data_IF_529099827445
#
_entry.id   IF_529099827445
#
_cell.length_a   1.000
_cell.length_b   1.000
_cell.length_c   1.000
_cell.angle_alpha   90.00
_cell.angle_beta   90.00
_cell.angle_gamma   90.00
#
_symmetry.space_group_name_H-M   'P 1'
#
loop_
_entity.id
_entity.type
_entity.pdbx_description
1 polymer ?
#
# COMPACT_ATOMS: atom_id res chain seq x y z
N UNK A 1 11.89 -14.71 -30.51
CA UNK A 1 12.04 -15.32 -29.31
C UNK A 1 12.80 -13.95 -28.31
N UNK A 2 11.39 -12.92 -28.16
CA UNK A 2 12.08 -12.01 -26.79
C UNK A 2 12.03 -12.41 -25.74
N UNK A 3 12.89 -11.89 -25.13
CA UNK A 3 13.27 -12.13 -23.36
C UNK A 3 12.05 -11.80 -22.13
N UNK A 4 10.99 -12.82 -22.43
CA UNK A 4 10.11 -12.53 -21.48
C UNK A 4 10.53 -12.36 -19.73
N UNK A 5 12.14 -12.42 -19.52
CA UNK A 5 12.77 -12.24 -18.02
C UNK A 5 12.57 -11.00 -17.51
N UNK A 6 12.59 -9.60 -18.23
CA UNK A 6 12.31 -9.00 -17.19
C UNK A 6 10.69 -8.70 -16.52
N UNK A 7 10.51 -10.07 -15.91
CA UNK A 7 9.37 -10.24 -14.97
C UNK A 7 9.55 -9.09 -13.66
N UNK A 8 9.15 -7.82 -14.08
CA UNK A 8 8.61 -6.44 -13.17
C UNK A 8 9.20 -6.67 -11.91
N UNK A 9 10.37 -6.71 -11.49
CA UNK A 9 10.82 -6.64 -10.08
C UNK A 9 10.73 -4.95 -9.86
N UNK A 10 10.48 -4.75 -9.11
CA UNK A 10 10.32 -3.06 -8.34
C UNK A 10 12.30 -2.82 -8.30
N UNK A 11 12.44 -2.18 -8.91
CA UNK A 11 14.03 -1.79 -8.61
C UNK A 11 14.03 -1.24 -6.99
N UNK A 12 15.24 -1.90 -6.23
CA UNK A 12 15.20 -1.69 -4.48
C UNK A 12 15.51 0.20 -5.07
N UNK A 13 14.27 1.23 -4.42
CA UNK A 13 14.76 2.17 -3.77
C UNK A 13 15.58 2.34 -2.70
N UNK A 14 16.11 3.03 -2.70
CA UNK A 14 17.61 3.85 -1.37
C UNK A 14 16.23 4.80 -0.80
N UNK A 15 16.35 5.28 0.87
CA UNK A 15 16.02 6.28 1.51
C UNK A 15 16.26 7.56 0.67
N UNK A 16 17.59 8.23 0.96
CA UNK A 16 17.97 9.21 -0.16
C UNK A 16 17.58 9.33 -1.51
N UNK A 17 17.12 8.29 -2.68
CA UNK A 17 16.47 8.73 -3.26
C UNK A 17 14.68 8.52 -3.55
N UNK A 18 14.11 8.13 -2.83
CA UNK A 18 13.01 8.00 -2.37
C UNK A 18 12.60 10.04 -1.42
N UNK A 19 13.70 10.08 -0.80
CA UNK A 19 13.27 11.67 0.07
C UNK A 19 13.61 12.58 -1.25
N UNK A 20 14.43 12.24 -2.48
CA UNK A 20 14.57 13.25 -3.14
C UNK A 20 13.00 13.05 -4.62
N UNK A 21 12.39 11.81 -4.49
CA UNK A 21 11.24 11.79 -5.21
C UNK A 21 10.05 12.37 -4.16
N UNK A 22 10.08 12.35 -2.97
CA UNK A 22 9.06 13.31 -1.86
C UNK A 22 9.01 14.02 -2.26
N UNK A 23 9.88 15.20 -1.99
CA UNK A 23 10.57 16.71 -2.10
C UNK A 23 10.20 17.35 -3.62
N UNK A 24 10.86 16.19 -4.27
CA UNK A 24 10.22 16.73 -5.68
C UNK A 24 8.76 16.88 -6.01
N UNK A 25 7.88 16.19 -5.19
CA UNK A 25 6.40 15.55 -5.47
C UNK A 25 6.67 14.98 -7.18
N UNK A 26 7.22 14.06 -7.05
CA UNK A 26 7.31 13.20 -8.46
C UNK A 26 6.56 12.02 -8.44
N UNK A 27 5.31 12.03 -8.65
CA UNK A 27 4.05 11.55 -7.98
C UNK A 27 4.14 10.17 -9.16
N UNK A 28 4.85 9.99 -10.35
CA UNK A 28 4.73 9.07 -11.41
C UNK A 28 5.65 8.20 -10.83
N UNK A 29 6.74 8.38 -10.08
CA UNK A 29 7.56 7.55 -9.42
C UNK A 29 7.73 6.92 -8.13
N UNK A 30 7.03 8.48 -7.51
CA UNK A 30 6.22 8.03 -6.04
C UNK A 30 5.41 6.63 -5.54
N UNK A 31 4.72 6.42 -6.24
CA UNK A 31 3.54 5.35 -6.04
C UNK A 31 4.43 3.79 -6.50
N UNK A 32 5.59 4.03 -6.86
CA UNK A 32 5.78 2.91 -7.32
C UNK A 32 7.11 2.56 -5.98
N UNK A 33 7.71 3.47 -6.13
CA UNK A 33 8.53 3.60 -4.93
C UNK A 33 8.19 3.35 -3.74
N UNK A 34 7.13 3.56 -3.03
CA UNK A 34 6.31 3.28 -2.06
C UNK A 34 6.35 1.68 -2.18
N UNK A 35 5.89 1.45 -2.51
CA UNK A 35 5.86 -0.52 -2.81
C UNK A 35 6.89 -0.93 -3.05
N UNK A 36 7.89 -0.58 -3.67
CA UNK A 36 9.21 -0.51 -3.30
C UNK A 36 9.61 -1.02 -2.03
N UNK A 37 9.60 -0.01 -1.11
CA UNK A 37 10.29 -0.06 -0.16
C UNK A 37 9.66 -0.74 0.44
N UNK A 38 7.95 -0.77 0.67
CA UNK A 38 7.25 -1.42 1.19
C UNK A 38 7.19 -3.30 1.03
N UNK A 39 8.34 -3.82 -0.10
CA UNK A 39 8.75 -5.07 -0.46
C UNK A 39 9.76 -5.43 -0.20
N UNK A 40 11.09 -4.65 0.05
CA UNK A 40 12.24 -4.73 -0.04
C UNK A 40 12.85 -4.23 1.32
N UNK A 41 12.76 -3.16 1.89
CA UNK A 41 13.29 -2.90 3.08
C UNK A 41 13.28 -2.97 3.64
N UNK A 42 14.58 -3.03 5.22
CA UNK A 42 14.51 -3.68 6.20
C UNK A 42 13.84 -3.15 7.21
N UNK A 43 14.14 -1.69 7.29
CA UNK A 43 13.51 -0.68 8.22
C UNK A 43 11.85 -0.29 8.13
N UNK A 44 11.23 -1.19 8.87
CA UNK A 44 9.81 -0.91 8.53
C UNK A 44 9.50 0.06 9.20
N UNK A 45 10.04 0.72 10.46
CA UNK A 45 9.47 1.80 10.44
C UNK A 45 9.68 3.15 10.25
N UNK A 46 10.36 3.26 9.53
CA UNK A 46 10.63 4.30 8.41
C UNK A 46 9.40 4.07 7.49
N UNK A 47 9.71 2.65 6.49
CA UNK A 47 8.46 2.85 5.60
C UNK A 47 7.35 2.46 6.21
N UNK A 48 6.89 2.36 7.06
CA UNK A 48 5.50 2.69 7.62
C UNK A 48 5.02 4.21 7.85
N UNK A 49 6.00 5.09 8.26
CA UNK A 49 6.18 6.62 8.13
C UNK A 49 5.82 6.98 7.57
N UNK A 50 6.64 6.54 6.46
CA UNK A 50 6.26 7.22 4.98
C UNK A 50 5.17 7.08 4.46
N UNK A 51 4.73 5.94 4.85
CA UNK A 51 3.02 5.30 4.11
C UNK A 51 2.26 6.39 4.82
N UNK A 52 2.05 6.71 5.77
CA UNK A 52 1.13 7.19 6.95
C UNK A 52 1.50 8.41 6.22
N UNK A 53 2.49 8.95 5.97
CA UNK A 53 2.38 10.58 5.75
C UNK A 53 1.58 10.52 3.56
N UNK A 54 2.02 9.58 2.96
CA UNK A 54 1.46 9.26 1.89
C UNK A 54 0.28 9.07 1.53
N UNK A 55 -0.55 8.45 2.21
CA UNK A 55 -1.73 8.06 2.63
C UNK A 55 -2.17 9.33 2.78
N UNK A 56 -2.16 10.34 2.77
CA UNK A 56 -2.95 11.74 2.97
C UNK A 56 -2.69 12.47 1.69
N UNK A 57 -2.00 11.64 0.55
CA UNK A 57 -1.62 12.80 -0.74
C UNK A 57 -2.33 12.87 -1.27
N UNK A 58 -2.33 13.96 -1.80
CA UNK A 58 -3.52 14.66 -3.15
C UNK A 58 -3.81 13.57 -4.20
N UNK A 59 -2.67 12.96 -4.73
CA UNK A 59 -2.82 12.30 -6.11
C UNK A 59 -2.84 10.78 -5.38
N UNK A 60 -4.44 10.04 -6.01
CA UNK A 60 -4.75 8.83 -5.70
C UNK A 60 -4.22 7.89 -5.89
N UNK A 61 -2.97 7.58 -6.59
CA UNK A 61 -1.86 6.43 -6.96
C UNK A 61 -0.96 6.58 -6.02
N UNK A 62 -0.80 7.74 -5.30
CA UNK A 62 0.36 8.16 -4.58
C UNK A 62 -0.20 7.42 -3.20
N UNK A 63 -1.47 7.67 -2.64
CA UNK A 63 -2.67 7.71 -1.45
C UNK A 63 -2.73 6.27 -1.19
N UNK A 64 -3.27 5.57 -2.75
CA UNK A 64 -3.74 4.06 -2.94
C UNK A 64 -2.45 3.10 -2.24
N UNK A 65 -1.54 3.57 -3.13
CA UNK A 65 -0.17 2.75 -2.91
C UNK A 65 0.29 2.67 -1.62
N UNK A 66 0.61 3.87 -1.02
CA UNK A 66 0.81 4.20 0.20
C UNK A 66 -0.15 3.05 1.38
N UNK A 67 -1.47 3.58 1.48
CA UNK A 67 -2.34 2.48 1.83
C UNK A 67 -2.54 1.08 1.47
N UNK A 68 -2.23 0.18 0.46
CA UNK A 68 -1.58 -0.62 0.09
C UNK A 68 -0.32 -1.06 1.13
N UNK A 69 0.37 -0.31 0.75
CA UNK A 69 1.78 -0.74 1.79
C UNK A 69 1.42 -1.59 2.82
N UNK A 70 0.83 -0.99 3.88
CA UNK A 70 0.91 -1.35 5.20
C UNK A 70 0.36 -2.85 4.92
N UNK A 71 -0.70 -3.20 4.07
CA UNK A 71 -0.74 -4.98 3.67
C UNK A 71 0.66 -5.90 3.61
N UNK A 72 1.58 -4.86 3.05
CA UNK A 72 2.87 -5.68 2.53
C UNK A 72 3.72 -5.63 3.78
N UNK A 73 3.68 -4.57 4.95
CA UNK A 73 4.11 -4.49 6.09
C UNK A 73 3.78 -5.26 7.02
N UNK A 74 2.62 -5.54 7.11
CA UNK A 74 1.93 -6.64 7.80
C UNK A 74 2.39 -7.74 7.51
N UNK A 75 2.31 -8.39 6.04
CA UNK A 75 2.33 -9.43 5.58
C UNK A 75 4.13 -9.65 5.80
N UNK A 76 4.72 -8.80 5.81
CA UNK A 76 6.36 -9.12 5.94
C UNK A 76 7.05 -9.31 7.37
N UNK A 77 6.12 -8.41 8.31
CA UNK A 77 6.51 -8.20 9.67
C UNK A 77 5.86 -8.45 10.33
N UNK A 78 4.43 -8.72 10.62
CA UNK A 78 3.44 -9.46 11.33
C UNK A 78 3.23 -8.31 12.60
N UNK A 79 3.63 -7.11 12.37
CA UNK A 79 3.22 -5.84 12.93
C UNK A 79 2.99 -4.47 12.16
N UNK A 80 2.29 -3.61 12.80
CA UNK A 80 1.91 -2.48 12.18
C UNK A 80 1.46 -1.35 13.58
N UNK A 81 2.23 -0.10 13.51
CA UNK A 81 1.34 0.60 13.90
C UNK A 81 -0.35 0.72 13.94
N UNK A 82 -1.07 0.85 15.34
CA UNK A 82 -2.48 0.92 15.36
C UNK A 82 -3.19 1.81 14.77
N UNK A 83 -2.55 2.89 14.53
CA UNK A 83 -3.30 3.97 13.69
C UNK A 83 -3.58 4.03 11.98
N UNK A 84 -2.77 2.45 11.30
CA UNK A 84 -2.85 2.09 10.54
C UNK A 84 -4.62 2.36 9.57
N UNK A 85 -4.78 1.31 10.74
CA UNK A 85 -6.39 0.31 10.79
C UNK A 85 -6.98 1.61 10.54
N UNK A 86 -7.47 2.67 11.04
CA UNK A 86 -7.61 3.90 10.40
C UNK A 86 -8.01 4.30 9.32
N UNK A 87 -6.63 4.73 8.50
CA UNK A 87 -6.03 5.04 7.44
C UNK A 87 -7.07 4.16 6.50
N UNK A 88 -7.10 2.28 6.76
CA UNK A 88 -7.25 1.47 5.70
C UNK A 88 -9.06 1.79 5.95
N UNK A 89 -9.36 2.10 6.70
CA UNK A 89 -11.25 2.11 6.79
C UNK A 89 -11.29 3.71 5.93
N UNK A 90 -10.92 4.62 6.45
CA UNK A 90 -10.73 6.03 5.49
C UNK A 90 -10.43 5.67 3.62
N UNK A 91 -9.95 4.53 3.85
CA UNK A 91 -9.41 4.47 1.87
C UNK A 91 -10.12 3.58 1.81
N UNK A 92 -11.17 2.62 2.82
CA UNK A 92 -12.08 2.29 2.06
C UNK A 92 -13.36 2.68 1.55
N UNK A 93 -13.20 4.33 2.19
CA UNK A 93 -14.79 5.38 1.59
C UNK A 93 -14.15 6.39 0.43
N UNK A 94 -12.40 6.48 0.25
CA UNK A 94 -12.25 7.49 -0.91
C UNK A 94 -13.14 7.37 -2.03
N UNK A 95 -13.15 8.60 -2.50
CA UNK A 95 -14.01 8.87 -3.34
C UNK A 95 -13.51 8.52 -4.86
N UNK A 96 -12.11 8.00 -4.43
CA UNK A 96 -11.06 6.92 -5.60
C UNK A 96 -11.49 5.83 -6.19
N UNK A 97 -11.47 5.46 -6.77
CA UNK A 97 -12.01 3.97 -7.26
C UNK A 97 -10.80 3.28 -6.56
N UNK A 98 -9.42 3.55 -7.33
CA UNK A 98 -7.71 2.91 -6.97
C UNK A 98 -8.11 3.03 -5.73
N UNK A 99 -8.21 4.33 -4.89
CA UNK A 99 -7.88 3.64 -3.80
C UNK A 99 -8.38 3.04 -2.72
N UNK A 100 -9.93 2.77 -3.35
CA UNK A 100 -10.78 1.48 -2.16
C UNK A 100 -10.24 0.21 -2.46
N UNK A 101 -10.05 0.45 -3.86
CA UNK A 101 -9.04 -1.61 -4.03
C UNK A 101 -7.84 -1.46 -3.30
N UNK A 102 -7.24 -0.78 -3.25
CA UNK A 102 -6.00 -0.79 -2.25
C UNK A 102 -6.26 -0.77 -0.73
N UNK A 103 -6.97 -0.14 -0.28
CA UNK A 103 -7.46 -0.28 0.68
C UNK A 103 -7.99 -1.68 1.00
N UNK A 104 -9.07 -1.88 0.34
CA UNK A 104 -9.65 -3.38 0.18
C UNK A 104 -8.77 -4.34 0.07
N UNK A 105 -7.52 -4.40 -0.58
CA UNK A 105 -6.73 -5.45 -0.42
C UNK A 105 -5.52 -4.99 0.78
N UNK A 106 -5.38 -4.24 1.24
CA UNK A 106 -4.39 -3.73 2.34
C UNK A 106 -5.63 -4.13 3.72
N UNK A 107 -6.71 -4.58 4.06
CA UNK A 107 -7.70 -4.81 4.82
C UNK A 107 -7.62 -6.51 4.57
N UNK A 108 -7.87 -6.96 3.84
CA UNK A 108 -7.33 -8.36 3.58
C UNK A 108 -6.55 -8.85 4.18
N UNK A 109 -5.00 -8.56 4.08
CA UNK A 109 -3.81 -9.14 4.38
C UNK A 109 -3.70 -8.16 5.39
N UNK A 110 -3.85 -7.28 6.36
CA UNK A 110 -4.19 -7.12 7.85
C UNK A 110 -4.89 -8.07 8.36
N UNK A 111 -6.09 -7.86 8.17
CA UNK A 111 -7.10 -8.97 8.64
C UNK A 111 -6.41 -10.55 8.77
N UNK A 112 -5.94 -11.06 7.38
CA UNK A 112 -5.02 -12.27 7.25
C UNK A 112 -3.64 -12.68 8.40
N UNK A 113 -2.92 -11.39 8.60
CA UNK A 113 -1.63 -11.68 9.34
C UNK A 113 -1.84 -11.22 10.25
N UNK A 114 -2.07 -10.28 10.98
CA UNK A 114 -2.05 -9.22 12.06
C UNK A 114 -3.33 -9.96 12.72
N UNK A 115 -4.34 -10.54 12.63
CA UNK A 115 -5.94 -10.71 12.61
C UNK A 115 -6.68 -9.51 13.41
N UNK A 116 -6.87 -8.09 13.08
CA UNK A 116 -7.40 -7.43 12.93
C UNK A 116 -8.40 -7.25 12.63
N UNK A 117 -9.37 -6.69 13.27
CA UNK A 117 -11.08 -6.21 12.64
C UNK A 117 -10.69 -4.65 12.11
N UNK A 118 -11.09 -4.53 10.69
CA UNK A 118 -11.20 -3.41 9.93
C UNK A 118 -12.68 -2.64 9.48
N UNK A 119 -13.15 -1.50 10.16
CA UNK A 119 -14.34 -1.39 9.95
C UNK A 119 -14.53 -0.94 8.55
N UNK A 120 -15.96 -1.29 8.33
CA UNK A 120 -16.37 -1.46 6.65
C UNK A 120 -15.82 -2.44 5.50
N UNK A 121 -14.36 -3.41 6.05
CA UNK A 121 -13.77 -4.58 5.46
C UNK A 121 -15.19 -5.56 6.33
N UNK A 122 -15.66 -6.52 5.12
CA UNK A 122 -15.79 -8.20 5.32
C UNK A 122 -15.51 -8.85 4.26
N UNK A 123 -15.10 -10.12 5.28
CA UNK A 123 -14.26 -11.19 4.39
C UNK A 123 -15.23 -12.11 3.72
N UNK A 124 -16.91 -11.56 4.19
CA UNK A 124 -18.26 -12.42 2.84
C UNK A 124 -18.11 -11.34 1.39
N UNK A 125 -17.50 -10.28 1.26
CA UNK A 125 -17.59 -8.99 0.23
C UNK A 125 -16.22 -9.57 -0.30
N UNK A 126 -15.19 -10.00 0.10
CA UNK A 126 -13.73 -10.51 -0.56
C UNK A 126 -14.28 -11.56 -1.26
N UNK A 127 -15.00 -12.65 -1.33
CA UNK A 127 -15.43 -13.42 -2.15
C UNK A 127 -16.78 -13.36 -3.32
N UNK A 128 -16.60 -11.85 -3.17
CA UNK A 128 -17.50 -11.48 -4.61
C UNK A 128 -16.63 -10.07 -5.02
N UNK A 129 -15.67 -10.89 -5.85
CA UNK A 129 -15.17 -9.81 -6.38
C UNK A 129 -16.14 -9.48 -7.74
N UNK A 130 -16.16 -8.28 -8.64
CA UNK A 130 -16.76 -7.86 -9.47
C UNK A 130 -16.16 -8.30 -10.99
N UNK A 131 -16.65 -9.47 -11.37
CA UNK A 131 -15.28 -9.73 -13.15
C UNK A 131 -16.34 -10.86 -13.50
N UNK A 132 -17.56 -11.15 -12.73
CA UNK A 132 -18.44 -12.25 -13.85
C UNK A 132 -20.08 -11.45 -13.78
N UNK A 133 -19.74 -10.49 -14.39
CA UNK A 133 -21.11 -9.48 -15.17
C UNK A 133 -21.08 -8.68 -16.15
#
# INVERSE_FOLDING_TARGET
MSDDSEINALPAVSHDEFERMRNANARSELHRAIISLALTDADRAYVESACIDLSQHRDEFVRGNAILAFGHLARRFGELSRGCAQLIERGLTDPSAHVRAQAWAAADDVQFFLKWSIAGFTSAEAARQPGDA
#
